data_IF_828743840995
#
_entry.id   IF_828743840995
#
_cell.length_a   1.000
_cell.length_b   1.000
_cell.length_c   1.000
_cell.angle_alpha   90.00
_cell.angle_beta   90.00
_cell.angle_gamma   90.00
#
_symmetry.space_group_name_H-M   'P 1'
#
loop_
_entity.id
_entity.type
_entity.pdbx_description
1 polymer ?
#
# COMPACT_ATOMS: atom_id res chain seq x y z
N UNK A 1 -0.67 -0.44 -74.93
CA UNK A 1 -0.73 1.25 -74.77
C UNK A 1 -0.79 0.89 -72.88
N UNK A 2 0.80 1.12 -72.96
CA UNK A 2 1.26 2.53 -72.51
C UNK A 2 0.33 3.25 -70.93
N UNK A 3 1.21 3.63 -69.97
CA UNK A 3 2.51 4.05 -69.85
C UNK A 3 2.21 4.61 -68.61
N UNK A 4 3.44 4.34 -67.52
CA UNK A 4 4.21 5.63 -66.89
C UNK A 4 3.85 6.12 -66.39
N UNK A 5 3.52 6.88 -64.57
CA UNK A 5 4.75 7.35 -64.32
C UNK A 5 4.96 7.49 -62.63
N UNK A 6 5.87 7.58 -61.97
CA UNK A 6 5.65 7.99 -60.69
C UNK A 6 5.76 9.59 -60.18
N UNK A 7 5.52 9.62 -59.07
CA UNK A 7 6.34 10.65 -58.05
C UNK A 7 5.70 10.96 -56.76
N UNK A 8 6.44 10.67 -55.55
CA UNK A 8 6.92 11.17 -54.56
C UNK A 8 6.11 11.94 -53.58
N UNK A 9 5.43 11.74 -52.20
CA UNK A 9 5.05 12.88 -50.56
C UNK A 9 5.85 13.72 -50.71
N UNK A 10 5.81 14.71 -50.43
CA UNK A 10 6.05 16.04 -49.58
C UNK A 10 6.13 16.76 -48.25
N UNK A 11 7.26 16.58 -47.78
CA UNK A 11 7.26 16.64 -46.73
C UNK A 11 7.10 18.52 -46.54
N UNK A 12 6.67 18.45 -45.41
CA UNK A 12 7.10 20.48 -44.92
C UNK A 12 8.41 20.00 -43.64
N UNK A 13 9.14 21.05 -44.22
CA UNK A 13 9.77 22.61 -43.57
C UNK A 13 10.00 22.24 -42.13
N UNK A 14 10.95 21.73 -41.42
CA UNK A 14 11.37 22.84 -40.53
C UNK A 14 12.78 23.82 -40.65
N UNK A 15 12.20 25.29 -40.11
CA UNK A 15 12.98 26.19 -40.11
C UNK A 15 14.17 26.68 -39.05
N UNK A 16 15.31 26.90 -39.27
CA UNK A 16 16.27 27.42 -38.17
C UNK A 16 15.82 28.64 -37.20
N UNK A 17 16.60 28.92 -36.74
CA UNK A 17 17.04 30.63 -36.05
C UNK A 17 16.50 30.26 -34.38
N UNK A 18 17.25 30.48 -33.39
CA UNK A 18 18.66 31.55 -33.08
C UNK A 18 19.46 31.45 -31.70
N UNK A 19 20.22 31.94 -31.50
CA UNK A 19 20.94 31.81 -30.55
C UNK A 19 20.22 32.84 -29.22
N UNK A 20 21.48 33.23 -28.34
CA UNK A 20 20.73 33.17 -26.36
C UNK A 20 20.45 34.87 -25.97
N UNK A 21 19.63 34.72 -25.29
CA UNK A 21 19.33 36.02 -24.61
C UNK A 21 19.39 35.70 -23.52
N UNK A 22 20.37 35.97 -22.50
CA UNK A 22 20.56 36.09 -21.32
C UNK A 22 19.27 36.73 -20.15
N UNK A 23 18.84 35.94 -19.10
CA UNK A 23 18.10 36.79 -17.87
C UNK A 23 19.03 36.33 -16.29
N UNK A 24 19.72 36.94 -16.16
CA UNK A 24 20.19 36.59 -14.60
C UNK A 24 19.02 36.10 -13.59
N UNK A 25 18.93 35.18 -12.99
CA UNK A 25 18.60 35.01 -11.98
C UNK A 25 19.11 35.73 -10.28
N UNK A 26 19.05 36.17 -9.92
CA UNK A 26 19.22 36.84 -8.27
C UNK A 26 18.91 35.33 -7.71
N UNK A 27 19.55 34.73 -7.23
CA UNK A 27 19.84 33.86 -6.15
C UNK A 27 19.10 33.97 -4.68
N UNK A 28 19.02 34.32 -3.23
CA UNK A 28 18.70 33.97 -2.11
C UNK A 28 19.28 32.43 -1.72
N UNK A 29 20.71 32.40 -0.67
CA UNK A 29 20.68 31.50 -0.52
C UNK A 29 20.41 31.61 1.42
N UNK A 30 19.52 31.01 2.02
CA UNK A 30 19.25 31.36 3.38
C UNK A 30 20.42 30.15 3.83
N UNK A 31 21.41 30.30 4.47
CA UNK A 31 22.06 29.35 5.26
C UNK A 31 21.51 30.04 6.76
N UNK A 32 21.03 28.23 7.13
CA UNK A 32 20.68 28.10 8.43
C UNK A 32 21.21 27.06 9.11
N UNK A 33 22.66 27.81 10.23
CA UNK A 33 23.55 27.03 10.63
C UNK A 33 23.09 27.09 12.48
N UNK A 34 22.33 25.61 12.62
CA UNK A 34 22.45 25.63 13.99
C UNK A 34 23.86 25.14 14.19
N UNK A 35 24.28 25.37 14.97
CA UNK A 35 25.62 24.95 15.87
C UNK A 35 25.58 24.77 17.33
N UNK A 36 25.16 23.44 17.76
CA UNK A 36 25.36 23.16 19.34
C UNK A 36 26.74 22.72 19.53
N UNK A 37 27.54 23.14 20.00
CA UNK A 37 28.48 22.93 21.16
C UNK A 37 28.63 23.43 22.53
N UNK A 38 28.19 22.52 23.31
CA UNK A 38 29.03 22.51 24.93
C UNK A 38 29.97 21.64 25.02
N UNK A 39 31.36 22.54 25.08
CA UNK A 39 31.84 22.23 26.07
C UNK A 39 33.40 22.82 26.20
N UNK A 40 34.01 23.01 27.89
CA UNK A 40 35.14 23.69 28.64
C UNK A 40 35.69 24.71 28.70
N UNK A 41 35.15 25.60 29.63
CA UNK A 41 36.53 26.42 30.96
C UNK A 41 37.56 27.02 30.36
N UNK A 42 37.63 28.12 31.60
CA UNK A 42 38.20 29.01 30.86
C UNK A 42 39.92 29.36 31.46
N UNK A 43 40.45 30.19 30.42
CA UNK A 43 41.90 30.31 31.08
C UNK A 43 42.12 32.01 31.30
N UNK A 44 42.59 32.67 32.43
CA UNK A 44 42.58 33.89 32.67
C UNK A 44 44.07 35.16 31.94
N UNK A 45 44.27 35.87 31.56
CA UNK A 45 45.01 36.80 31.12
C UNK A 45 44.62 38.01 30.84
N UNK A 46 45.94 38.87 31.68
CA UNK A 46 45.72 40.37 31.66
C UNK A 46 47.24 41.03 31.38
N UNK A 47 47.05 42.39 31.00
CA UNK A 47 47.93 43.39 30.67
C UNK A 47 48.14 43.31 29.11
N UNK A 48 48.62 44.72 28.38
CA UNK A 48 49.27 46.32 28.81
C UNK A 48 49.63 46.70 27.73
N UNK A 49 48.90 47.94 27.12
CA UNK A 49 49.64 49.18 26.36
C UNK A 49 50.64 49.44 24.89
N UNK A 50 50.17 50.02 24.41
CA UNK A 50 50.77 50.69 23.47
C UNK A 50 50.84 50.56 22.20
N UNK A 51 51.42 50.36 20.88
CA UNK A 51 51.77 52.26 20.43
C UNK A 51 50.96 51.88 18.76
N UNK A 52 50.57 53.16 18.53
CA UNK A 52 50.85 54.07 17.01
C UNK A 52 51.59 52.85 16.10
N UNK A 53 51.28 53.23 14.50
CA UNK A 53 50.58 54.63 14.06
C UNK A 53 50.04 53.86 12.45
N UNK A 54 48.81 54.41 11.87
CA UNK A 54 48.49 54.80 10.12
C UNK A 54 47.10 55.14 10.28
N UNK A 55 47.32 56.79 10.04
CA UNK A 55 46.30 57.22 9.45
C UNK A 55 45.98 57.10 8.13
N UNK A 56 44.84 56.43 7.68
CA UNK A 56 44.65 56.39 6.20
C UNK A 56 43.27 56.74 6.11
N UNK A 57 43.19 58.10 5.77
CA UNK A 57 42.35 59.11 5.46
C UNK A 57 41.42 58.26 4.47
N UNK A 58 40.56 57.31 4.89
CA UNK A 58 38.98 57.18 4.40
C UNK A 58 38.33 58.37 4.40
N UNK A 59 37.62 58.74 3.40
CA UNK A 59 36.54 59.76 3.42
C UNK A 59 35.28 59.33 3.44
N UNK A 60 34.76 59.25 4.91
CA UNK A 60 33.44 58.89 4.64
C UNK A 60 32.57 59.89 4.33
N UNK A 61 31.86 58.94 3.16
CA UNK A 61 30.68 59.84 2.81
C UNK A 61 29.78 59.29 3.72
N UNK A 62 29.19 60.55 4.35
CA UNK A 62 27.88 60.30 4.96
C UNK A 62 26.84 59.94 4.06
N UNK A 63 26.52 58.42 3.71
CA UNK A 63 25.30 57.98 3.27
C UNK A 63 24.41 58.17 4.42
N UNK A 64 23.24 58.67 4.34
CA UNK A 64 21.85 58.73 5.42
C UNK A 64 21.43 57.12 5.04
N UNK A 65 21.78 56.56 6.01
CA UNK A 65 21.19 55.39 6.45
C UNK A 65 19.58 55.88 7.30
N UNK A 66 18.71 56.30 6.08
CA UNK A 66 17.39 56.76 6.38
C UNK A 66 17.14 55.17 7.16
N UNK A 67 16.68 55.28 8.31
CA UNK A 67 15.71 54.42 9.17
C UNK A 67 14.44 54.29 8.62
N UNK A 68 14.23 53.33 8.08
CA UNK A 68 12.49 53.23 6.76
C UNK A 68 11.84 52.78 8.49
N UNK A 69 11.80 53.49 9.43
CA UNK A 69 10.17 53.11 10.23
C UNK A 69 9.11 52.97 9.68
N UNK A 70 9.01 51.53 9.54
CA UNK A 70 7.74 50.98 8.90
C UNK A 70 7.07 51.11 9.97
N UNK A 71 5.50 51.54 9.87
CA UNK A 71 4.58 52.06 10.64
C UNK A 71 4.06 50.98 11.57
N UNK A 72 4.15 51.40 12.61
CA UNK A 72 3.95 49.77 13.62
C UNK A 72 2.52 49.11 13.10
N UNK A 73 1.68 49.19 12.37
CA UNK A 73 0.38 48.70 12.14
C UNK A 73 0.94 47.71 10.47
N UNK A 74 1.85 48.37 10.18
CA UNK A 74 2.33 47.60 8.77
C UNK A 74 2.92 46.55 9.21
N UNK A 75 4.19 46.87 10.48
CA UNK A 75 4.92 45.64 10.37
C UNK A 75 3.85 44.57 11.47
N UNK A 76 3.23 45.01 12.26
CA UNK A 76 1.68 44.26 12.54
C UNK A 76 1.35 42.99 11.63
N UNK A 77 1.43 44.11 10.68
CA UNK A 77 -0.01 43.18 9.36
C UNK A 77 1.11 41.95 8.74
N UNK A 78 2.21 42.91 8.83
CA UNK A 78 3.29 41.50 8.21
C UNK A 78 3.68 40.32 8.78
N UNK A 79 3.62 40.29 10.67
CA UNK A 79 3.78 39.52 11.12
C UNK A 79 2.64 38.11 11.05
N UNK A 80 1.42 38.91 11.80
CA UNK A 80 0.40 38.20 11.44
C UNK A 80 -0.07 37.69 9.86
N UNK A 81 0.19 38.21 8.51
CA UNK A 81 0.28 37.29 7.47
C UNK A 81 0.87 36.14 7.63
N UNK A 82 2.45 36.12 8.12
CA UNK A 82 3.28 35.18 7.84
C UNK A 82 3.24 33.98 8.94
N UNK A 83 2.96 34.35 10.33
CA UNK A 83 2.09 33.79 11.09
C UNK A 83 0.68 32.55 10.91
N UNK A 84 -0.01 33.47 9.83
CA UNK A 84 -1.36 32.46 9.50
C UNK A 84 -0.91 31.80 8.61
N UNK A 85 0.13 32.25 7.29
CA UNK A 85 0.61 31.51 6.21
C UNK A 85 1.58 30.24 6.67
N UNK A 86 2.23 30.61 7.62
CA UNK A 86 3.01 29.34 8.45
C UNK A 86 2.21 28.48 9.21
N UNK A 87 1.06 28.84 10.02
CA UNK A 87 0.03 28.16 10.43
C UNK A 87 -1.09 27.23 9.41
N UNK A 88 -1.19 27.88 8.33
CA UNK A 88 -1.83 26.93 7.24
C UNK A 88 -1.18 26.66 6.59
N UNK A 89 0.31 26.71 6.35
CA UNK A 89 1.14 25.61 5.66
C UNK A 89 1.65 24.37 6.97
N UNK A 90 1.76 24.70 7.78
CA UNK A 90 2.11 23.48 8.94
C UNK A 90 0.79 22.37 8.86
N UNK A 91 -0.70 23.48 9.14
CA UNK A 91 -1.79 22.64 8.54
C UNK A 91 -1.58 21.32 7.49
N UNK A 92 -1.47 22.38 6.62
CA UNK A 92 -1.72 21.54 5.01
C UNK A 92 -0.02 20.20 5.03
N UNK A 93 0.94 20.66 5.81
CA UNK A 93 1.89 19.40 5.67
C UNK A 93 1.28 18.31 6.90
N UNK A 94 0.68 18.72 7.92
CA UNK A 94 -0.01 17.65 8.53
C UNK A 94 -0.88 16.93 8.02
N UNK A 95 -1.87 17.58 7.12
CA UNK A 95 -2.74 16.95 6.73
C UNK A 95 -2.41 15.89 5.49
N UNK A 96 -1.61 16.40 4.84
CA UNK A 96 -0.92 15.85 3.65
C UNK A 96 -0.38 14.48 4.56
N UNK A 97 0.57 14.82 5.37
CA UNK A 97 1.12 13.51 6.42
C UNK A 97 -0.42 12.44 6.33
N UNK A 98 -1.03 12.85 6.74
CA UNK A 98 -2.35 12.17 7.21
C UNK A 98 -2.83 11.45 5.91
N UNK A 99 -2.71 12.32 4.51
CA UNK A 99 -3.34 11.59 3.32
C UNK A 99 -2.27 10.76 2.81
N UNK A 100 -0.96 10.39 3.57
CA UNK A 100 0.29 10.02 2.58
C UNK A 100 0.67 8.56 2.97
N UNK A 101 -0.30 8.64 4.54
CA UNK A 101 -0.47 7.04 4.96
C UNK A 101 -1.27 6.12 4.20
N UNK A 102 -1.90 6.33 3.21
CA UNK A 102 -3.02 5.26 2.96
C UNK A 102 -3.13 5.12 1.21
N UNK A 103 -1.67 4.87 0.59
CA UNK A 103 -1.82 4.46 -0.78
C UNK A 103 -1.55 3.13 -0.66
N UNK A 104 -2.71 2.55 -0.97
CA UNK A 104 -2.69 1.17 -1.02
C UNK A 104 -1.70 0.86 -2.39
N UNK A 105 -1.78 -0.35 -2.58
CA UNK A 105 -0.49 -0.76 -3.67
C UNK A 105 0.53 0.22 -4.30
N UNK A 106 1.13 0.94 -3.59
CA UNK A 106 2.08 2.10 -3.63
C UNK A 106 3.95 1.30 -2.66
N UNK A 107 3.10 0.64 -1.72
CA UNK A 107 4.52 0.21 -0.90
C UNK A 107 5.37 -1.02 -2.03
N UNK A 108 6.63 -0.65 -1.63
CA UNK A 108 7.53 -2.00 -2.54
C UNK A 108 6.74 -3.41 -1.55
N UNK A 109 6.98 -3.96 -2.78
CA UNK A 109 6.88 -5.55 -2.17
C UNK A 109 8.51 -6.01 -1.48
N UNK A 110 7.60 -6.66 0.16
CA UNK A 110 8.72 -6.94 0.86
C UNK A 110 8.98 -8.37 0.53
N UNK A 111 9.75 -8.71 -0.10
CA UNK A 111 10.34 -10.58 -0.24
C UNK A 111 10.91 -11.08 0.92
N UNK A 112 10.48 -12.02 0.82
CA UNK A 112 11.03 -12.86 2.45
C UNK A 112 12.46 -12.61 2.30
N UNK A 113 13.27 -13.35 3.38
CA UNK A 113 14.58 -13.89 3.58
C UNK A 113 14.81 -15.28 3.00
N UNK A 114 15.92 -15.92 2.87
CA UNK A 114 16.07 -17.11 2.17
C UNK A 114 15.53 -17.83 3.51
N UNK A 115 15.95 -17.87 5.01
CA UNK A 115 15.36 -18.10 6.11
C UNK A 115 14.26 -17.57 6.98
N UNK A 116 13.20 -17.46 6.82
CA UNK A 116 12.11 -16.83 8.33
C UNK A 116 12.99 -16.51 9.62
N UNK A 117 13.32 -15.46 9.81
CA UNK A 117 13.68 -14.79 11.30
C UNK A 117 12.83 -16.00 12.50
N UNK A 118 12.33 -15.90 12.87
CA UNK A 118 11.62 -16.49 14.64
C UNK A 118 10.87 -18.12 13.52
N UNK A 119 10.47 -18.19 12.84
CA UNK A 119 9.70 -19.09 12.91
C UNK A 119 8.00 -18.71 13.13
N UNK A 120 7.74 -17.59 13.57
CA UNK A 120 6.30 -17.66 13.83
C UNK A 120 5.99 -17.15 12.72
N UNK A 121 4.29 -16.96 12.74
CA UNK A 121 3.44 -16.76 11.75
C UNK A 121 3.29 -15.37 11.21
N UNK A 122 3.67 -15.60 9.60
CA UNK A 122 4.35 -14.12 8.83
C UNK A 122 3.02 -14.67 7.85
N UNK A 123 2.25 -13.33 7.44
CA UNK A 123 1.43 -12.59 5.83
C UNK A 123 2.14 -13.25 5.12
N UNK A 124 2.03 -13.79 4.19
CA UNK A 124 2.49 -13.70 3.01
C UNK A 124 1.26 -13.80 1.61
N UNK A 125 1.35 -12.54 1.10
CA UNK A 125 0.76 -12.31 -0.03
C UNK A 125 1.12 -12.65 -1.35
N UNK A 126 0.28 -13.75 -2.23
CA UNK A 126 0.81 -13.89 -3.53
C UNK A 126 0.95 -12.65 -4.60
N UNK A 127 2.80 -12.85 -4.57
CA UNK A 127 2.63 -11.76 -6.24
C UNK A 127 2.01 -12.85 -7.08
N UNK A 128 1.79 -12.17 -8.41
CA UNK A 128 1.22 -12.78 -9.86
C UNK A 128 1.38 -12.02 -10.95
N UNK A 129 1.22 -12.73 -12.47
CA UNK A 129 0.80 -11.35 -13.48
C UNK A 129 -0.42 -11.08 -13.53
N UNK A 130 -0.87 -10.10 -13.42
CA UNK A 130 -2.34 -9.83 -14.15
C UNK A 130 -2.42 -9.42 -15.72
N UNK A 131 -3.46 -10.55 -16.25
CA UNK A 131 -3.79 -10.93 -17.45
C UNK A 131 -4.85 -9.97 -18.47
N UNK A 132 -5.86 -9.44 -17.67
CA UNK A 132 -7.18 -8.86 -17.24
C UNK A 132 -7.13 -7.53 -16.40
N UNK A 133 -7.73 -6.48 -16.58
CA UNK A 133 -8.61 -5.32 -16.34
C UNK A 133 -9.40 -5.78 -15.11
N UNK A 134 -9.66 -5.47 -14.21
CA UNK A 134 -10.61 -5.20 -13.04
C UNK A 134 -10.97 -3.68 -12.71
N UNK A 135 -12.00 -3.83 -12.61
CA UNK A 135 -12.64 -2.27 -12.15
C UNK A 135 -12.27 -2.29 -10.57
N UNK A 136 -11.96 -1.33 -10.00
CA UNK A 136 -11.44 -0.68 -8.80
C UNK A 136 -9.83 -1.78 -8.12
N UNK A 137 -9.88 -2.64 -8.80
CA UNK A 137 -8.22 -3.25 -8.46
C UNK A 137 -7.51 -3.14 -9.45
N UNK A 138 -5.98 -4.01 -8.39
CA UNK A 138 -4.82 -3.27 -8.80
C UNK A 138 -3.81 -4.84 -8.88
N UNK A 139 -4.83 -5.83 -9.35
CA UNK A 139 -3.78 -7.25 -9.48
C UNK A 139 -4.15 -7.71 -8.07
N UNK A 140 -2.20 -8.19 -7.99
CA UNK A 140 -1.90 -8.83 -6.57
C UNK A 140 -1.66 -7.86 -5.12
N UNK A 141 -1.66 -6.01 -5.45
CA UNK A 141 -1.27 -5.40 -5.07
C UNK A 141 -2.55 -4.52 -4.30
N UNK A 142 -3.49 -4.96 -4.55
CA UNK A 142 -4.94 -4.61 -3.89
C UNK A 142 -5.04 -5.55 -2.47
N UNK A 143 -5.24 -4.27 -1.48
CA UNK A 143 -4.78 -4.41 -0.22
C UNK A 143 -3.27 -4.33 0.36
N UNK A 144 -2.30 -4.32 -0.42
CA UNK A 144 -1.13 -4.23 -0.06
C UNK A 144 -0.67 -3.31 0.61
N UNK A 145 0.06 -2.59 1.46
CA UNK A 145 -0.03 -4.18 2.27
C UNK A 145 -0.62 -3.95 3.68
N UNK A 146 -1.61 -3.24 4.44
CA UNK A 146 -2.09 -2.85 5.36
C UNK A 146 -2.80 -3.85 5.99
N UNK A 147 -3.64 -5.20 4.74
CA UNK A 147 -4.05 -6.21 4.71
C UNK A 147 -3.18 -7.25 5.92
N UNK A 148 -2.32 -7.36 5.21
CA UNK A 148 -1.27 -8.36 5.87
C UNK A 148 -0.94 -7.62 7.12
N UNK A 149 -0.96 -6.64 7.70
CA UNK A 149 -0.29 -5.95 8.83
C UNK A 149 -1.39 -5.83 9.64
N UNK A 150 -2.66 -5.62 9.37
CA UNK A 150 -3.57 -5.09 10.52
C UNK A 150 -4.32 -6.55 10.77
N UNK A 151 -4.42 -7.45 10.37
CA UNK A 151 -4.99 -8.76 9.93
C UNK A 151 -3.80 -9.83 11.04
N UNK A 152 -2.69 -9.10 10.83
CA UNK A 152 -1.65 -10.00 11.98
C UNK A 152 -1.58 -9.29 12.97
N UNK A 153 -1.54 -7.85 13.54
CA UNK A 153 -1.80 -7.76 14.69
C UNK A 153 -2.91 -8.06 15.65
N UNK A 154 -4.25 -8.14 14.63
CA UNK A 154 -5.37 -8.63 15.83
C UNK A 154 -5.21 -9.63 15.82
N UNK A 155 -5.07 -10.75 14.74
CA UNK A 155 -4.43 -11.96 15.12
C UNK A 155 -3.75 -12.47 16.32
N UNK A 156 -3.00 -11.63 16.73
CA UNK A 156 -2.20 -11.98 17.78
C UNK A 156 -2.23 -10.91 19.07
N UNK A 157 -2.93 -10.15 18.95
CA UNK A 157 -4.27 -9.62 20.06
C UNK A 157 -5.09 -10.52 20.37
N UNK A 158 -6.32 -11.05 19.82
CA UNK A 158 -7.32 -11.85 19.89
C UNK A 158 -6.99 -13.51 19.83
N UNK A 159 -5.58 -13.87 19.89
CA UNK A 159 -5.17 -15.19 19.94
C UNK A 159 -4.53 -15.33 20.84
N UNK A 160 -3.69 -16.67 21.04
CA UNK A 160 -2.38 -16.67 21.60
C UNK A 160 -1.70 -16.85 20.60
N UNK A 161 -1.86 -16.83 19.47
CA UNK A 161 -0.65 -17.25 18.53
C UNK A 161 0.55 -16.01 18.40
N UNK A 162 1.82 -16.94 17.98
CA UNK A 162 2.94 -15.81 17.62
C UNK A 162 3.19 -15.51 16.28
N UNK A 163 3.48 -14.05 16.17
CA UNK A 163 3.44 -13.72 14.55
C UNK A 163 4.43 -12.89 14.63
N UNK A 164 5.20 -13.23 13.83
CA UNK A 164 6.89 -12.65 13.69
C UNK A 164 6.50 -11.24 12.96
N UNK A 165 8.10 -10.51 13.48
CA UNK A 165 8.01 -9.07 13.98
C UNK A 165 9.69 -8.74 13.82
N UNK A 166 9.46 -6.92 12.97
CA UNK A 166 10.72 -6.95 12.50
C UNK A 166 11.21 -6.63 14.34
N UNK A 167 12.61 -5.22 14.41
CA UNK A 167 13.21 -4.97 15.54
C UNK A 167 12.55 -4.12 16.26
N UNK A 168 11.30 -3.47 15.60
CA UNK A 168 10.59 -2.14 15.90
C UNK A 168 9.30 -2.83 16.58
N UNK A 169 9.08 -4.04 16.50
CA UNK A 169 8.06 -4.45 16.79
C UNK A 169 7.03 -4.83 15.95
N UNK A 170 6.99 -4.25 14.63
CA UNK A 170 5.78 -4.41 13.48
C UNK A 170 5.99 -5.73 13.12
N UNK A 171 4.40 -6.17 12.42
CA UNK A 171 4.44 -7.42 11.15
C UNK A 171 5.40 -7.78 10.49
N UNK A 172 5.86 -8.44 10.26
CA UNK A 172 6.49 -9.33 8.86
C UNK A 172 5.66 -9.92 8.14
N UNK A 173 5.85 -9.20 7.14
CA UNK A 173 4.65 -9.75 6.59
C UNK A 173 5.77 -9.62 4.52
N UNK A 174 5.31 -10.84 3.87
CA UNK A 174 5.66 -11.13 3.19
C UNK A 174 5.19 -11.08 1.58
N UNK A 175 5.48 -10.83 0.23
CA UNK A 175 5.48 -10.81 -0.71
C UNK A 175 5.97 -12.21 -1.79
N UNK A 176 5.34 -13.37 -1.84
CA UNK A 176 6.06 -14.52 -2.84
C UNK A 176 5.43 -14.61 -4.17
N UNK A 177 6.11 -15.17 -4.75
CA UNK A 177 5.99 -15.71 -6.00
C UNK A 177 5.39 -17.17 -6.03
N UNK A 178 4.82 -18.04 -7.15
CA UNK A 178 4.57 -19.42 -7.10
C UNK A 178 5.75 -19.84 -7.43
N UNK A 179 6.75 -19.38 -8.05
CA UNK A 179 7.97 -20.31 -8.29
C UNK A 179 8.95 -19.49 -7.43
N UNK A 180 8.70 -19.65 -6.49
CA UNK A 180 10.02 -19.03 -4.95
C UNK A 180 10.05 -20.26 -4.02
N UNK A 181 11.14 -20.28 -3.96
CA UNK A 181 12.03 -21.35 -2.72
C UNK A 181 10.86 -21.10 -1.63
N UNK A 182 11.13 -19.77 -0.92
CA UNK A 182 10.64 -19.32 -0.14
C UNK A 182 9.21 -19.18 0.28
N UNK A 183 8.03 -19.78 -0.66
CA UNK A 183 6.70 -20.04 -0.55
C UNK A 183 6.50 -20.95 0.32
N UNK A 184 7.38 -22.02 0.45
CA UNK A 184 7.06 -23.14 1.55
C UNK A 184 7.75 -22.97 2.68
N UNK A 185 7.71 -21.77 3.03
CA UNK A 185 7.85 -20.84 4.46
C UNK A 185 6.70 -20.47 4.98
N UNK A 186 5.73 -20.53 4.10
CA UNK A 186 4.86 -19.78 4.32
C UNK A 186 3.38 -20.76 4.13
N UNK A 187 3.15 -21.23 5.58
CA UNK A 187 1.60 -21.70 5.43
C UNK A 187 0.33 -21.94 5.21
N UNK A 188 0.48 -20.30 4.69
CA UNK A 188 -0.50 -19.25 4.38
C UNK A 188 -0.37 -18.71 3.25
N UNK A 189 -1.19 -18.46 2.38
CA UNK A 189 -1.03 -17.23 1.15
C UNK A 189 -2.05 -16.87 1.15
N UNK A 190 -2.37 -15.35 0.77
CA UNK A 190 -3.64 -14.51 0.11
C UNK A 190 -3.06 -14.20 -0.90
N UNK A 191 -4.19 -14.23 -1.80
CA UNK A 191 -4.11 -13.45 -3.20
C UNK A 191 -5.31 -12.39 -3.49
N UNK A 192 -5.38 -11.21 -3.81
CA UNK A 192 -6.69 -10.73 -4.03
C UNK A 192 -6.79 -10.57 -5.48
N UNK A 193 -7.65 -9.93 -5.75
CA UNK A 193 -7.71 -9.23 -7.31
C UNK A 193 -7.84 -10.41 -8.24
N UNK A 194 -7.99 -11.57 -8.06
CA UNK A 194 -7.51 -12.90 -8.64
C UNK A 194 -8.35 -13.31 -9.81
N UNK A 195 -9.79 -12.63 -9.73
CA UNK A 195 -10.09 -12.37 -11.26
C UNK A 195 -9.13 -12.06 -12.11
N UNK A 196 -7.62 -11.48 -11.98
CA UNK A 196 -7.05 -10.55 -13.04
C UNK A 196 -5.79 -11.79 -13.24
N UNK A 197 -5.93 -12.60 -12.58
CA UNK A 197 -4.63 -13.92 -12.34
C UNK A 197 -4.19 -14.05 -13.78
N UNK A 198 -2.76 -14.64 -14.15
CA UNK A 198 -2.75 -15.49 -15.18
C UNK A 198 -1.77 -16.44 -14.54
N UNK A 199 -1.62 -17.58 -14.55
CA UNK A 199 -0.55 -18.11 -14.41
C UNK A 199 0.06 -19.26 -15.01
N UNK A 200 1.56 -19.01 -15.42
CA UNK A 200 2.33 -20.07 -16.21
C UNK A 200 2.55 -21.77 -15.89
N UNK A 201 2.71 -22.36 -16.89
CA UNK A 201 2.64 -23.69 -16.82
C UNK A 201 3.45 -24.14 -15.29
N UNK A 202 4.73 -23.11 -14.89
CA UNK A 202 5.40 -23.49 -14.20
C UNK A 202 4.89 -22.75 -12.46
N UNK A 203 4.30 -21.77 -12.81
CA UNK A 203 3.40 -21.50 -11.46
C UNK A 203 2.16 -22.41 -11.14
N UNK A 204 1.45 -22.67 -12.13
CA UNK A 204 0.64 -23.82 -11.86
C UNK A 204 0.96 -25.34 -11.59
N UNK A 205 2.23 -25.36 -11.28
CA UNK A 205 2.86 -26.60 -10.84
C UNK A 205 3.55 -26.14 -9.59
N UNK A 206 4.30 -24.98 -9.19
CA UNK A 206 4.43 -24.70 -8.02
C UNK A 206 3.12 -24.23 -6.81
N UNK A 207 1.90 -23.45 -7.60
CA UNK A 207 0.98 -23.70 -6.63
C UNK A 207 0.59 -25.12 -6.72
N UNK A 208 0.15 -26.09 -7.12
CA UNK A 208 -0.36 -27.42 -6.63
C UNK A 208 0.63 -28.30 -5.91
N UNK A 209 2.07 -28.13 -6.21
CA UNK A 209 2.97 -28.63 -4.80
C UNK A 209 2.61 -27.92 -3.73
N UNK A 210 2.70 -26.87 -3.45
CA UNK A 210 2.43 -25.80 -2.80
C UNK A 210 1.14 -26.68 -1.77
N UNK A 211 -0.04 -26.38 -2.25
CA UNK A 211 -1.30 -26.98 -1.60
C UNK A 211 -1.37 -28.80 -1.50
N UNK A 212 -0.78 -29.58 -1.99
CA UNK A 212 -0.26 -31.06 -1.69
C UNK A 212 0.72 -30.83 -1.29
N UNK A 213 1.46 -30.14 -0.30
CA UNK A 213 2.30 -30.49 0.52
C UNK A 213 1.57 -29.91 2.00
N UNK A 214 0.37 -29.34 1.79
CA UNK A 214 0.11 -28.91 3.31
C UNK A 214 -0.50 -27.46 3.13
N UNK A 215 -0.31 -26.60 1.86
CA UNK A 215 0.10 -24.86 1.64
C UNK A 215 -1.76 -24.69 1.74
N UNK A 216 -1.73 -23.72 2.28
CA UNK A 216 -3.28 -22.95 2.57
C UNK A 216 -3.15 -21.79 1.18
N UNK A 217 -3.99 -21.65 0.56
CA UNK A 217 -4.17 -20.59 -0.49
C UNK A 217 -6.20 -19.89 -0.04
N UNK A 218 -5.92 -18.72 0.27
CA UNK A 218 -7.06 -17.42 0.58
C UNK A 218 -7.18 -16.39 -0.58
N UNK A 219 -8.17 -16.90 -1.32
CA UNK A 219 -8.69 -15.47 -2.64
C UNK A 219 -9.44 -14.85 -2.21
N UNK A 220 -9.24 -13.45 -2.56
CA UNK A 220 -10.00 -12.66 -2.35
C UNK A 220 -10.54 -11.64 -3.04
N UNK A 221 -11.43 -10.11 -3.06
CA UNK A 221 -11.49 -9.31 -3.66
C UNK A 221 -11.87 -9.51 -5.12
N UNK A 222 -12.72 -10.54 -6.02
CA UNK A 222 -13.19 -10.68 -7.17
C UNK A 222 -14.16 -10.95 -7.56
N UNK A 223 -15.01 -10.35 -8.07
CA UNK A 223 -16.45 -9.90 -8.68
C UNK A 223 -17.33 -10.24 -9.45
N UNK A 224 -18.32 -10.46 -10.11
CA UNK A 224 -19.20 -11.21 -11.22
C UNK A 224 -18.80 -12.40 -11.92
N UNK A 225 -19.36 -12.75 -12.78
CA UNK A 225 -19.27 -13.80 -13.39
C UNK A 225 -18.29 -14.28 -14.19
N UNK A 226 -17.97 -12.92 -14.72
CA UNK A 226 -16.27 -13.06 -15.78
C UNK A 226 -15.16 -12.87 -14.75
N UNK A 227 -14.88 -12.31 -13.22
CA UNK A 227 -13.70 -13.22 -12.77
C UNK A 227 -14.13 -14.37 -12.41
N UNK A 228 -15.21 -14.68 -12.24
CA UNK A 228 -15.33 -15.85 -11.02
C UNK A 228 -14.46 -17.19 -12.58
N UNK A 229 -15.50 -16.97 -13.99
CA UNK A 229 -15.25 -17.63 -14.61
C UNK A 229 -13.63 -17.67 -15.19
N UNK A 230 -12.83 -16.52 -15.53
CA UNK A 230 -11.15 -16.75 -15.21
C UNK A 230 -10.43 -17.37 -14.10
N UNK A 231 -10.86 -17.02 -12.48
CA UNK A 231 -10.68 -17.44 -11.70
C UNK A 231 -10.48 -19.34 -11.71
N UNK A 232 -11.98 -18.85 -11.60
CA UNK A 232 -12.03 -20.84 -11.92
C UNK A 232 -11.20 -21.57 -13.34
N UNK A 233 -10.85 -20.93 -13.84
CA UNK A 233 -10.27 -21.40 -15.68
C UNK A 233 -8.79 -21.68 -14.94
N UNK A 234 -8.37 -20.81 -14.55
CA UNK A 234 -7.00 -20.75 -13.77
C UNK A 234 -6.39 -21.89 -12.79
N UNK A 235 -7.07 -21.74 -11.66
CA UNK A 235 -7.26 -22.92 -11.00
C UNK A 235 -7.56 -24.20 -11.60
N UNK A 236 -7.98 -24.78 -12.39
CA UNK A 236 -7.91 -25.65 -12.69
C UNK A 236 -6.38 -26.21 -13.80
N UNK A 237 -6.14 -25.39 -13.91
CA UNK A 237 -4.68 -25.74 -14.56
C UNK A 237 -4.12 -26.48 -13.77
N UNK A 238 -3.65 -25.85 -11.76
CA UNK A 238 -3.05 -26.59 -10.61
C UNK A 238 -4.00 -27.51 -10.32
N UNK A 239 -5.04 -27.53 -9.93
CA UNK A 239 -5.97 -28.66 -9.35
C UNK A 239 -7.69 -28.98 -10.24
N UNK A 240 -7.07 -30.39 -11.30
CA UNK A 240 -8.23 -30.37 -12.47
C UNK A 240 -9.61 -30.69 -11.66
N UNK A 241 -10.49 -30.05 -12.29
CA UNK A 241 -11.54 -29.92 -11.22
C UNK A 241 -12.86 -31.55 -11.31
N UNK A 242 -12.02 -31.71 -12.30
CA UNK A 242 -12.39 -33.74 -12.12
C UNK A 242 -12.29 -34.52 -10.73
N UNK A 243 -11.28 -34.02 -10.17
CA UNK A 243 -10.34 -34.32 -8.91
C UNK A 243 -10.80 -33.76 -7.85
N UNK A 244 -11.10 -31.68 -8.32
CA UNK A 244 -10.90 -31.08 -7.14
C UNK A 244 -12.21 -30.06 -7.34
N UNK A 245 -13.32 -30.46 -6.79
CA UNK A 245 -14.38 -29.74 -7.74
C UNK A 245 -14.20 -28.70 -6.16
N UNK A 246 -14.80 -27.49 -6.91
CA UNK A 246 -15.30 -26.34 -6.31
C UNK A 246 -16.43 -26.28 -5.60
N UNK A 247 -16.86 -26.09 -3.95
CA UNK A 247 -18.22 -26.20 -3.56
C UNK A 247 -18.28 -25.09 -2.60
N UNK A 248 -19.26 -25.01 -2.74
CA UNK A 248 -20.00 -23.66 -1.24
C UNK A 248 -19.42 -24.36 0.21
N UNK A 249 -18.99 -23.18 1.03
CA UNK A 249 -18.78 -23.97 2.17
C UNK A 249 -19.96 -23.08 2.81
N UNK A 250 -20.67 -24.45 3.66
CA UNK A 250 -21.43 -24.16 4.41
C UNK A 250 -21.64 -23.36 6.02
N UNK A 251 -22.55 -23.01 6.18
CA UNK A 251 -22.68 -22.15 7.44
C UNK A 251 -22.32 -22.74 8.59
N UNK A 252 -22.58 -24.01 8.91
CA UNK A 252 -22.19 -24.65 10.01
C UNK A 252 -20.91 -25.08 10.02
N UNK A 253 -20.10 -25.05 8.88
CA UNK A 253 -18.25 -25.35 8.54
C UNK A 253 -18.00 -24.77 10.23
N UNK A 254 -17.09 -25.26 10.26
CA UNK A 254 -15.80 -24.70 11.37
C UNK A 254 -15.47 -23.46 11.40
N UNK A 255 -14.96 -23.05 9.90
CA UNK A 255 -14.57 -21.83 9.76
C UNK A 255 -15.41 -20.50 9.99
N UNK A 256 -16.43 -21.02 10.34
CA UNK A 256 -17.54 -19.58 10.49
C UNK A 256 -17.67 -19.62 11.88
N UNK A 257 -17.18 -20.31 12.58
CA UNK A 257 -17.41 -20.28 14.60
C UNK A 257 -16.31 -21.34 15.03
N UNK A 258 -14.61 -20.76 14.88
CA UNK A 258 -13.68 -21.37 15.30
C UNK A 258 -12.90 -20.49 16.60
N UNK A 259 -13.38 -18.97 16.67
CA UNK A 259 -13.56 -18.34 17.47
C UNK A 259 -14.34 -17.06 17.80
N UNK A 260 -15.28 -16.29 16.68
CA UNK A 260 -16.35 -15.61 16.58
C UNK A 260 -17.65 -16.09 15.66
N UNK A 261 -18.09 -15.90 16.24
CA UNK A 261 -19.70 -16.63 15.61
C UNK A 261 -20.16 -15.52 14.37
N UNK A 262 -19.89 -16.43 12.72
CA UNK A 262 -19.92 -15.50 11.54
C UNK A 262 -21.37 -16.20 10.87
N UNK A 263 -22.46 -15.37 11.08
CA UNK A 263 -23.59 -16.11 10.95
C UNK A 263 -23.80 -15.95 9.13
N UNK A 264 -23.27 -15.07 8.18
CA UNK A 264 -23.24 -15.23 6.88
C UNK A 264 -22.39 -14.70 6.57
N UNK A 265 -21.91 -15.31 5.31
CA UNK A 265 -20.62 -14.34 4.24
C UNK A 265 -21.01 -13.03 4.31
N UNK A 266 -19.74 -12.31 4.62
CA UNK A 266 -19.92 -11.15 5.07
C UNK A 266 -19.60 -10.50 3.20
N UNK A 267 -20.65 -9.57 2.98
CA UNK A 267 -20.48 -8.70 1.42
C UNK A 267 -19.47 -7.47 1.80
N UNK A 268 -18.40 -7.16 1.82
CA UNK A 268 -17.59 -6.34 2.13
C UNK A 268 -17.12 -5.77 0.51
N UNK A 269 -17.49 -4.44 0.58
CA UNK A 269 -16.90 -3.63 -0.90
C UNK A 269 -15.84 -2.60 -0.57
N UNK A 270 -15.13 -2.35 -1.63
CA UNK A 270 -13.85 -1.40 -1.56
C UNK A 270 -14.53 0.24 -1.33
N UNK A 271 -13.65 0.40 -0.32
CA UNK A 271 -14.11 2.29 0.50
C UNK A 271 -14.89 3.26 -0.58
N UNK A 272 -14.33 3.00 -2.05
CA UNK A 272 -14.45 4.14 -2.57
C UNK A 272 -15.82 3.90 -3.17
N UNK A 273 -15.99 2.82 -3.66
CA UNK A 273 -17.55 1.98 -4.05
C UNK A 273 -18.59 2.16 -2.81
N UNK A 274 -18.51 1.93 -1.63
CA UNK A 274 -18.92 2.29 -0.02
C UNK A 274 -19.14 3.76 -0.51
N UNK A 275 -18.58 4.84 -0.28
CA UNK A 275 -19.04 5.83 -0.18
C UNK A 275 -19.14 7.09 -1.36
N UNK A 276 -19.06 6.55 -2.26
CA UNK A 276 -19.74 7.11 -3.89
C UNK A 276 -20.75 6.58 -4.11
N UNK A 277 -21.37 5.22 -3.67
CA UNK A 277 -22.91 4.85 -4.09
C UNK A 277 -23.76 4.50 -2.82
N UNK A 278 -23.46 5.26 -1.68
CA UNK A 278 -24.65 5.32 -1.18
C UNK A 278 -25.07 3.85 0.25
N UNK A 279 -23.66 3.04 -0.16
CA UNK A 279 -22.96 2.40 1.05
C UNK A 279 -23.66 0.59 0.24
N UNK A 280 -24.04 0.63 -0.60
CA UNK A 280 -24.34 -0.46 -1.57
C UNK A 280 -23.13 -1.29 -1.36
N UNK A 281 -23.03 -2.83 -1.35
CA UNK A 281 -21.70 -3.46 -1.54
C UNK A 281 -21.59 -4.56 -2.50
N UNK A 282 -22.62 -3.92 -3.84
CA UNK A 282 -22.67 -4.84 -4.83
C UNK A 282 -21.55 -4.59 -6.07
N UNK A 283 -20.50 -4.55 -5.80
CA UNK A 283 -19.58 -3.43 -7.04
C UNK A 283 -19.92 -3.85 -8.56
N UNK A 284 -20.78 -5.05 -8.78
CA UNK A 284 -21.25 -5.32 -10.23
C UNK A 284 -22.54 -5.67 -10.66
N UNK A 285 -23.32 -4.92 -9.78
CA UNK A 285 -24.73 -4.63 -9.49
C UNK A 285 -25.09 -6.53 -9.43
N UNK A 286 -26.34 -6.71 -10.03
CA UNK A 286 -27.06 -8.15 -10.30
C UNK A 286 -25.96 -9.17 -10.25
N UNK A 287 -24.81 -8.81 -10.68
CA UNK A 287 -24.06 -10.01 -11.06
C UNK A 287 -22.96 -10.19 -9.80
N UNK A 288 -23.31 -9.26 -8.71
CA UNK A 288 -22.48 -9.40 -7.49
C UNK A 288 -23.39 -9.11 -6.14
N UNK A 289 -24.55 -9.66 -6.48
CA UNK A 289 -25.29 -9.09 -5.15
C UNK A 289 -25.56 -10.27 -3.84
N UNK A 290 -25.03 -11.42 -4.29
CA UNK A 290 -24.75 -12.35 -3.07
C UNK A 290 -22.94 -12.58 -3.12
N UNK A 291 -23.03 -12.84 -1.63
CA UNK A 291 -21.03 -13.10 -1.64
C UNK A 291 -21.47 -14.70 -1.18
N UNK A 292 -20.19 -15.17 -1.62
CA UNK A 292 -20.00 -16.88 -1.46
C UNK A 292 -18.82 -17.04 -0.82
N UNK A 293 -18.55 -18.06 0.00
CA UNK A 293 -17.63 -18.63 0.56
C UNK A 293 -17.28 -20.20 -0.63
N UNK A 294 -16.44 -20.28 -0.70
CA UNK A 294 -16.20 -21.48 -1.78
C UNK A 294 -14.93 -22.10 -1.19
N UNK A 295 -14.66 -23.65 -1.54
CA UNK A 295 -13.86 -24.25 -1.56
C UNK A 295 -13.27 -25.75 -1.80
N UNK A 296 -12.04 -25.29 -1.90
CA UNK A 296 -11.79 -26.78 -2.83
C UNK A 296 -10.83 -27.71 -1.79
N UNK A 297 -11.03 -28.98 -1.30
CA UNK A 297 -10.69 -29.94 -0.84
C UNK A 297 -10.18 -31.01 -0.89
N UNK A 298 -8.84 -31.65 -0.16
CA UNK A 298 -8.03 -32.75 -0.35
C UNK A 298 -9.46 -33.64 0.12
N UNK A 299 -8.64 -35.02 0.05
CA UNK A 299 -9.52 -36.49 -0.01
C UNK A 299 -10.08 -36.72 1.56
N UNK A 300 -9.27 -35.72 1.90
CA UNK A 300 -9.37 -36.04 3.87
C UNK A 300 -10.07 -34.69 3.89
N UNK A 301 -10.47 -33.82 3.00
CA UNK A 301 -11.77 -32.60 3.77
C UNK A 301 -11.01 -31.56 4.17
N UNK A 302 -9.77 -31.47 4.39
CA UNK A 302 -9.02 -30.21 4.41
C UNK A 302 -9.20 -29.18 3.09
N UNK A 303 -9.22 -28.03 3.50
CA UNK A 303 -9.42 -27.17 2.50
C UNK A 303 -7.91 -26.69 1.63
N UNK A 304 -8.08 -26.43 0.76
CA UNK A 304 -6.78 -26.62 -0.01
C UNK A 304 -6.55 -24.98 -0.28
N UNK A 305 -7.64 -24.62 -1.34
CA UNK A 305 -7.94 -23.11 -1.67
C UNK A 305 -9.65 -22.90 -1.07
N UNK A 306 -9.02 -21.83 -0.05
CA UNK A 306 -11.18 -20.97 0.42
C UNK A 306 -10.76 -19.59 -0.96
N UNK A 307 -11.96 -19.49 -1.26
CA UNK A 307 -12.13 -18.48 -1.79
C UNK A 307 -13.74 -17.63 -1.78
N UNK A 308 -13.17 -16.16 -1.54
CA UNK A 308 -14.05 -15.34 -0.84
C UNK A 308 -14.95 -14.48 -2.56
N UNK A 309 -15.99 -14.67 -2.66
CA UNK A 309 -16.30 -14.08 -4.22
C UNK A 309 -17.47 -13.17 -4.32
N UNK A 310 -17.46 -12.36 -4.70
CA UNK A 310 -18.98 -11.45 -4.67
C UNK A 310 -18.54 -10.34 -3.23
N UNK A 311 -17.29 -10.19 -2.77
CA UNK A 311 -16.95 -9.52 -1.76
C UNK A 311 -15.41 -9.46 -1.96
N UNK A 312 -14.80 -8.40 -0.87
CA UNK A 312 -13.51 -7.62 -0.63
C UNK A 312 -13.40 -7.96 1.22
N UNK A 313 -13.20 -9.57 1.57
CA UNK A 313 -13.07 -9.70 2.56
C UNK A 313 -11.58 -8.91 3.59
N UNK A 314 -10.91 -8.60 2.91
CA UNK A 314 -9.33 -7.70 3.22
C UNK A 314 -9.77 -6.01 3.31
N UNK A 315 -10.50 -6.03 2.60
CA UNK A 315 -10.88 -4.19 2.84
C UNK A 315 -11.70 -4.09 4.16
N UNK A 316 -12.48 -4.99 4.98
CA UNK A 316 -12.69 -4.87 6.22
C UNK A 316 -11.76 -4.54 7.16
N UNK A 317 -10.57 -4.61 7.01
CA UNK A 317 -9.18 -4.67 8.03
C UNK A 317 -8.38 -4.10 7.25
N UNK A 318 -8.42 -3.98 5.95
CA UNK A 318 -7.09 -2.73 5.35
C UNK A 318 -7.66 -1.61 5.97
N UNK A 319 -9.00 -0.94 5.77
CA UNK A 319 -9.24 -0.07 5.64
C UNK A 319 -10.11 0.77 7.11
N UNK A 320 -9.67 -0.34 8.54
CA UNK A 320 -10.39 -0.26 9.28
C UNK A 320 -9.47 1.55 10.05
N UNK A 321 -8.77 1.89 9.86
CA UNK A 321 -8.77 3.42 10.41
C UNK A 321 -9.03 4.71 9.48
N UNK A 322 -9.51 4.62 8.39
CA UNK A 322 -9.93 5.26 7.28
C UNK A 322 -11.91 6.10 8.16
N UNK A 323 -12.45 5.32 8.26
CA UNK A 323 -13.86 5.93 8.30
C UNK A 323 -14.42 4.93 9.19
N UNK A 324 -15.52 5.52 10.34
CA UNK A 324 -15.84 4.83 11.70
C UNK A 324 -17.15 4.17 11.18
N UNK A 325 -17.60 4.47 10.07
CA UNK A 325 -19.05 4.18 9.84
C UNK A 325 -18.73 2.90 9.37
N UNK A 326 -17.67 3.03 8.03
CA UNK A 326 -17.27 1.51 7.05
C UNK A 326 -16.79 0.58 8.20
N UNK A 327 -15.58 1.11 9.15
CA UNK A 327 -15.36 -0.04 10.30
C UNK A 327 -16.56 -0.71 10.58
N UNK A 328 -17.00 0.38 11.23
CA UNK A 328 -18.51 -0.54 12.68
C UNK A 328 -19.25 -1.23 11.23
N UNK A 329 -19.51 -1.31 10.16
CA UNK A 329 -20.69 -1.37 9.49
C UNK A 329 -19.59 -3.57 8.55
N UNK A 330 -18.14 -3.22 8.64
CA UNK A 330 -17.77 -4.02 7.90
C UNK A 330 -16.79 -4.81 8.48
N UNK A 331 -16.06 -4.13 9.45
CA UNK A 331 -14.63 -4.53 10.19
C UNK A 331 -14.85 -6.01 11.41
N UNK A 332 -15.90 -5.70 12.12
CA UNK A 332 -16.35 -6.94 13.07
C UNK A 332 -16.42 -7.96 12.53
N UNK A 333 -17.42 -8.23 11.38
CA UNK A 333 -17.77 -9.40 10.52
C UNK A 333 -16.26 -9.99 9.51
N UNK A 334 -15.61 -8.83 9.02
CA UNK A 334 -14.23 -9.21 8.16
C UNK A 334 -13.30 -10.10 9.50
N UNK A 335 -13.24 -8.99 10.60
CA UNK A 335 -12.41 -9.89 11.51
C UNK A 335 -12.46 -11.05 11.34
N UNK A 336 -14.12 -11.07 12.50
CA UNK A 336 -14.36 -12.52 12.54
C UNK A 336 -14.05 -13.83 11.43
N UNK A 337 -14.72 -13.47 10.29
CA UNK A 337 -14.20 -14.18 8.83
C UNK A 337 -12.63 -14.85 9.30
N UNK A 338 -12.08 -13.82 9.16
CA UNK A 338 -10.71 -13.70 8.88
C UNK A 338 -9.93 -14.54 10.00
N UNK A 339 -10.07 -14.04 11.24
CA UNK A 339 -9.51 -14.82 12.49
C UNK A 339 -9.49 -15.93 12.47
N UNK A 340 -10.82 -16.54 11.58
CA UNK A 340 -11.55 -18.03 11.87
C UNK A 340 -11.11 -18.50 11.07
N UNK A 341 -10.54 -18.10 9.37
CA UNK A 341 -9.89 -18.96 8.68
C UNK A 341 -8.42 -19.16 9.08
N UNK A 342 -7.67 -18.12 9.12
CA UNK A 342 -6.37 -18.38 9.65
C UNK A 342 -6.29 -19.34 11.11
N UNK A 343 -7.19 -20.01 12.14
CA UNK A 343 -6.97 -20.21 13.00
C UNK A 343 -7.59 -21.80 12.41
N UNK A 344 -8.58 -22.30 11.24
CA UNK A 344 -8.55 -23.32 10.75
C UNK A 344 -6.89 -23.41 9.31
N UNK A 345 -6.49 -22.73 8.95
CA UNK A 345 -5.30 -22.91 8.01
C UNK A 345 -4.31 -23.02 8.73
N UNK A 346 -4.74 -23.04 10.24
CA UNK A 346 -3.12 -23.18 11.02
C UNK A 346 -3.89 -24.64 11.86
N UNK A 347 -4.51 -24.98 11.85
CA UNK A 347 -5.22 -26.19 12.72
C UNK A 347 -5.55 -27.31 12.19
N UNK A 348 -5.70 -27.38 10.77
CA UNK A 348 -6.07 -28.75 10.29
C UNK A 348 -4.83 -28.75 8.57
#
# INVERSE_FOLDING_TARGET
MASGSNVAPRDPASQRVGGPAAHCRASVHATIALSESQHRMPIRGRFARNRQDDVALFRVCESGARVMTLPRRRFTRIITVLTVTGLLAGLAVTASAQWGYFREGRAPARYPPASMPDRDFSFCKLAYTSVRYEDLGMGWRTDYPYAGINLMTRYSELTTAQISTDTRGEPNHWVVELTDKELFNCPFIMAADVGTIGLSGAEADGLRTYLLKGGFLWVDDFWGSIAWQHWSSEIAKVLPPGQYPIHDVPLDHPVFRALMYVEEVPQITAIQFWGWNGGNTSERGDDSAEAHLRAITDESGRILVLMSHNTDVADAWEREGEDPNYFKQFSPNGYGLGINVLLYAMSH
#
